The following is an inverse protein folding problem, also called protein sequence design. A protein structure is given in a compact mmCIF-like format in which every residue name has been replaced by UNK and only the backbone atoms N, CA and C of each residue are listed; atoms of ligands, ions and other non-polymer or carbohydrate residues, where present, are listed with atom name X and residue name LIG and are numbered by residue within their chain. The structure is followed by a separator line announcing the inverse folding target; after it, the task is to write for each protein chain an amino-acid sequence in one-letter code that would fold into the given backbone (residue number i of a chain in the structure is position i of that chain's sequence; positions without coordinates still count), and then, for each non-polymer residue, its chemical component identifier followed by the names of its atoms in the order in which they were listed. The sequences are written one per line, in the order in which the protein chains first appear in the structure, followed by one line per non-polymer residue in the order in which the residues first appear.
data_IF_416471090303
#
_entry.id   IF_416471090303
#
_cell.length_a   1.000
_cell.length_b   1.000
_cell.length_c   1.000
_cell.angle_alpha   90.00
_cell.angle_beta   90.00
_cell.angle_gamma   90.00
#
_symmetry.space_group_name_H-M   'P 1'
#
loop_
_entity.id
_entity.type
_entity.pdbx_description
1 polymer ?
#
# COMPACT_ATOMS: atom_id res chain seq x y z
N UNK A 1 42.16 -1.30 52.36
CA UNK A 1 41.29 -0.78 51.96
C UNK A 1 40.91 -0.76 50.61
N UNK A 2 40.12 -1.12 49.67
CA UNK A 2 38.74 -0.50 49.36
C UNK A 2 39.08 -0.40 47.28
N UNK A 3 38.16 -0.91 46.68
CA UNK A 3 38.09 -0.72 45.41
C UNK A 3 39.00 -0.63 43.85
N UNK A 4 38.90 -1.21 43.10
CA UNK A 4 37.08 -1.94 41.99
C UNK A 4 37.75 -2.85 41.35
N UNK A 5 36.52 -3.93 41.26
CA UNK A 5 37.18 -4.84 40.59
C UNK A 5 36.03 -4.78 39.21
N UNK A 6 37.05 -4.62 37.75
CA UNK A 6 36.35 -5.46 36.78
C UNK A 6 34.80 -6.01 36.60
N UNK A 7 33.77 -5.14 35.89
CA UNK A 7 33.24 -5.65 35.14
C UNK A 7 32.25 -4.75 34.86
N UNK A 8 32.03 -4.19 33.26
CA UNK A 8 32.11 -3.32 32.51
C UNK A 8 31.49 -3.92 30.79
N UNK A 9 31.10 -4.75 30.47
CA UNK A 9 30.60 -4.92 28.72
C UNK A 9 29.83 -5.86 28.89
N UNK A 10 28.69 -6.13 29.30
CA UNK A 10 27.30 -7.02 28.84
C UNK A 10 26.19 -6.28 29.36
N UNK A 11 25.74 -5.01 29.07
CA UNK A 11 24.06 -4.40 29.20
C UNK A 11 23.92 -3.61 28.14
N UNK A 12 24.22 -4.08 27.11
CA UNK A 12 23.33 -3.36 25.60
C UNK A 12 22.37 -4.56 24.95
N UNK A 13 22.15 -5.57 25.30
CA UNK A 13 21.99 -6.68 24.37
C UNK A 13 20.19 -7.11 24.81
N UNK A 14 20.08 -6.67 26.19
CA UNK A 14 18.11 -7.31 26.68
C UNK A 14 17.61 -6.36 26.32
N UNK A 15 17.09 -5.15 25.96
CA UNK A 15 16.45 -4.21 25.63
C UNK A 15 15.37 -4.41 24.45
N UNK A 16 15.53 -5.31 23.65
CA UNK A 16 14.92 -5.65 22.21
C UNK A 16 14.03 -6.20 21.83
N UNK A 17 14.24 -7.12 23.23
CA UNK A 17 13.26 -8.62 22.76
C UNK A 17 11.74 -8.30 23.32
N UNK A 18 11.37 -7.48 23.99
CA UNK A 18 9.88 -7.23 25.04
C UNK A 18 9.27 -6.22 23.82
N UNK A 19 9.07 -5.79 22.82
CA UNK A 19 8.00 -5.04 22.09
C UNK A 19 7.73 -6.17 21.05
N UNK A 20 7.55 -7.78 20.87
CA UNK A 20 6.97 -8.80 19.76
C UNK A 20 5.93 -8.86 21.08
N UNK A 21 5.77 -9.12 22.04
CA UNK A 21 4.45 -9.94 22.91
C UNK A 21 3.12 -9.26 22.96
N UNK A 22 2.43 -8.64 21.81
CA UNK A 22 1.05 -8.26 21.52
C UNK A 22 0.81 -8.58 20.22
N UNK A 23 0.55 -9.75 19.75
CA UNK A 23 -0.26 -10.48 19.10
C UNK A 23 -1.03 -11.95 19.22
N UNK A 24 -0.77 -12.39 20.16
CA UNK A 24 -1.37 -13.03 20.31
C UNK A 24 -2.34 -13.52 21.31
N UNK A 25 -3.24 -12.49 21.77
CA UNK A 25 -4.29 -13.09 22.42
C UNK A 25 -5.51 -12.65 22.09
N UNK A 26 -6.39 -13.42 21.20
CA UNK A 26 -7.49 -13.47 21.32
C UNK A 26 -8.29 -14.73 20.02
N UNK A 27 -7.92 -15.85 21.25
CA UNK A 27 -9.01 -16.71 20.77
C UNK A 27 -9.47 -17.50 21.58
N UNK A 28 -11.16 -17.03 21.84
CA UNK A 28 -12.23 -17.87 22.77
C UNK A 28 -12.92 -18.87 21.27
N UNK A 29 -12.88 -20.02 21.75
CA UNK A 29 -13.30 -21.09 21.26
C UNK A 29 -14.88 -21.31 21.49
N UNK A 30 -15.72 -21.25 20.30
CA UNK A 30 -17.10 -22.56 20.08
C UNK A 30 -16.88 -22.83 19.36
N UNK A 31 -18.02 -24.07 19.73
CA UNK A 31 -17.78 -25.00 18.61
C UNK A 31 -19.11 -24.81 17.71
N UNK A 32 -19.40 -25.04 16.57
CA UNK A 32 -20.49 -24.76 15.57
C UNK A 32 -20.25 -25.32 14.11
N UNK A 33 -20.43 -26.11 14.20
CA UNK A 33 -21.69 -27.02 12.87
C UNK A 33 -20.94 -27.01 11.78
N UNK A 34 -20.32 -28.08 10.81
CA UNK A 34 -20.33 -28.30 9.06
C UNK A 34 -21.43 -27.81 8.72
N UNK A 35 -20.97 -26.30 8.51
CA UNK A 35 -21.58 -25.49 6.69
C UNK A 35 -20.40 -25.99 5.93
N UNK A 36 -20.21 -26.46 5.00
CA UNK A 36 -19.84 -26.71 3.71
C UNK A 36 -19.61 -25.35 3.40
N UNK A 37 -18.92 -24.51 2.86
CA UNK A 37 -19.31 -23.26 1.95
C UNK A 37 -19.35 -23.79 0.87
N UNK A 38 -20.77 -23.59 0.16
CA UNK A 38 -20.77 -24.34 -1.16
C UNK A 38 -19.64 -23.83 -1.58
N UNK A 39 -18.88 -24.54 -2.54
CA UNK A 39 -17.61 -24.13 -3.37
C UNK A 39 -17.64 -22.77 -4.35
N UNK A 40 -17.87 -21.73 -4.20
CA UNK A 40 -18.29 -20.34 -5.33
C UNK A 40 -16.80 -21.13 -6.81
N UNK A 41 -17.78 -21.67 -7.89
CA UNK A 41 -17.14 -22.53 -8.78
C UNK A 41 -15.64 -21.23 -9.38
N UNK A 42 -15.20 -21.69 -9.39
CA UNK A 42 -13.47 -20.75 -10.23
C UNK A 42 -14.20 -20.03 -11.29
N UNK A 43 -15.14 -19.36 -11.13
CA UNK A 43 -15.29 -18.82 -12.61
C UNK A 43 -14.50 -17.99 -13.33
N UNK A 44 -13.95 -17.93 -14.40
CA UNK A 44 -13.31 -16.77 -15.02
C UNK A 44 -13.55 -15.47 -14.97
N UNK A 45 -13.30 -14.44 -14.51
CA UNK A 45 -13.78 -12.73 -14.51
C UNK A 45 -14.70 -12.64 -15.93
N UNK A 46 -14.26 -13.44 -16.85
CA UNK A 46 -15.22 -13.01 -18.49
C UNK A 46 -16.86 -13.72 -17.89
N UNK A 47 -16.79 -15.23 -17.18
CA UNK A 47 -17.98 -15.59 -17.09
C UNK A 47 -19.21 -14.96 -16.17
N UNK A 48 -18.12 -13.88 -15.32
CA UNK A 48 -18.95 -12.96 -14.40
C UNK A 48 -19.38 -12.16 -14.66
N UNK A 49 -18.97 -10.74 -15.35
CA UNK A 49 -19.28 -10.20 -16.76
C UNK A 49 -20.23 -10.42 -17.18
N UNK A 50 -20.78 -11.65 -17.60
CA UNK A 50 -22.06 -11.79 -18.98
C UNK A 50 -22.49 -11.94 -17.38
N UNK A 51 -22.52 -12.89 -16.75
CA UNK A 51 -23.88 -12.86 -15.62
C UNK A 51 -24.03 -11.78 -15.14
N UNK A 52 -23.43 -10.50 -14.74
CA UNK A 52 -23.52 -8.89 -14.08
C UNK A 52 -24.00 -8.50 -15.28
N UNK A 53 -24.48 -8.91 -16.81
CA UNK A 53 -25.52 -7.82 -18.01
C UNK A 53 -26.97 -8.23 -17.20
N UNK A 54 -26.84 -9.64 -16.07
CA UNK A 54 -28.31 -9.41 -15.97
C UNK A 54 -28.80 -8.42 -14.45
N UNK A 55 -27.50 -8.65 -13.51
CA UNK A 55 -27.88 -7.48 -12.68
C UNK A 55 -27.64 -5.83 -12.69
N UNK A 56 -28.50 -5.38 -12.80
CA UNK A 56 -28.49 -4.03 -12.28
C UNK A 56 -28.09 -3.20 -11.22
N UNK A 57 -28.96 -4.07 -9.87
CA UNK A 57 -28.67 -3.51 -8.69
C UNK A 57 -28.20 -4.55 -7.57
N UNK A 58 -27.28 -5.03 -6.67
CA UNK A 58 -26.99 -6.29 -5.77
C UNK A 58 -28.28 -6.83 -4.59
N UNK A 59 -29.14 -5.99 -5.12
CA UNK A 59 -30.66 -6.71 -4.00
C UNK A 59 -30.70 -7.71 -3.72
N UNK A 60 -30.29 -8.89 -4.77
CA UNK A 60 -30.94 -10.19 -4.57
C UNK A 60 -29.64 -10.22 -4.20
N UNK A 61 -29.46 -11.60 -3.58
CA UNK A 61 -28.74 -12.46 -3.14
C UNK A 61 -27.48 -13.02 -4.20
N UNK A 62 -28.05 -13.42 -5.32
CA UNK A 62 -27.36 -13.98 -6.28
C UNK A 62 -26.64 -13.06 -7.39
N UNK A 63 -27.17 -11.88 -7.42
CA UNK A 63 -26.23 -10.67 -7.59
C UNK A 63 -25.00 -10.11 -7.05
N UNK A 64 -25.33 -9.93 -5.56
CA UNK A 64 -24.87 -9.62 -4.43
C UNK A 64 -23.31 -11.10 -4.49
N UNK A 65 -23.97 -11.76 -4.81
CA UNK A 65 -22.32 -12.96 -4.64
C UNK A 65 -21.53 -12.89 -6.28
N UNK A 66 -21.87 -12.23 -7.28
CA UNK A 66 -21.05 -11.81 -8.31
C UNK A 66 -20.37 -10.70 -8.41
N UNK A 67 -21.12 -9.53 -7.27
CA UNK A 67 -20.63 -9.06 -7.35
C UNK A 67 -18.78 -9.01 -5.88
N UNK A 68 -19.43 -9.94 -5.06
CA UNK A 68 -18.48 -10.46 -4.35
C UNK A 68 -17.02 -11.29 -4.41
N UNK A 69 -17.61 -12.36 -5.86
CA UNK A 69 -16.70 -12.47 -6.79
C UNK A 69 -15.87 -11.84 -7.41
N UNK A 70 -16.62 -11.70 -8.23
CA UNK A 70 -15.49 -9.86 -9.18
C UNK A 70 -14.38 -8.95 -8.26
N UNK A 71 -15.08 -9.00 -7.09
CA UNK A 71 -14.51 -8.06 -5.76
C UNK A 71 -13.30 -8.67 -5.47
N UNK A 72 -13.31 -10.57 -5.40
CA UNK A 72 -12.42 -11.02 -4.95
C UNK A 72 -11.10 -11.23 -6.42
N UNK A 73 -11.82 -11.46 -7.40
CA UNK A 73 -10.69 -11.74 -8.92
C UNK A 73 -9.75 -10.20 -9.01
N UNK A 74 -10.63 -8.76 -8.68
CA UNK A 74 -9.91 -7.64 -8.47
C UNK A 74 -8.72 -7.91 -7.54
N UNK A 75 -8.90 -8.33 -6.22
CA UNK A 75 -7.94 -8.43 -4.94
C UNK A 75 -7.12 -9.82 -5.43
N UNK A 76 -7.24 -10.63 -6.15
CA UNK A 76 -6.49 -11.81 -6.55
C UNK A 76 -5.36 -11.62 -7.70
N UNK A 77 -5.81 -10.56 -8.54
CA UNK A 77 -4.73 -10.02 -9.64
C UNK A 77 -3.45 -10.14 -8.97
N UNK A 78 -2.51 -10.58 -9.63
CA UNK A 78 -0.95 -10.74 -9.76
C UNK A 78 -0.09 -9.72 -9.31
N UNK A 79 -0.74 -8.49 -9.44
CA UNK A 79 -0.16 -6.60 -8.98
C UNK A 79 -1.34 -6.07 -8.50
N UNK A 80 -1.53 -6.21 -6.93
CA UNK A 80 -2.47 -5.12 -6.89
C UNK A 80 -2.17 -3.79 -6.60
N UNK A 81 -2.37 -3.01 -7.58
CA UNK A 81 -2.49 -1.82 -7.82
C UNK A 81 -3.76 -0.70 -7.11
N UNK A 82 -3.58 0.23 -7.12
CA UNK A 82 -4.93 1.23 -6.85
C UNK A 82 -6.26 0.86 -7.76
N UNK A 83 -5.97 0.70 -9.15
CA UNK A 83 -7.15 0.22 -10.02
C UNK A 83 -8.00 -0.78 -9.42
N UNK A 84 -7.28 -2.02 -9.11
CA UNK A 84 -7.63 -3.43 -8.77
C UNK A 84 -8.77 -2.95 -7.11
N UNK A 85 -7.94 -2.05 -6.53
CA UNK A 85 -7.86 -2.03 -4.94
C UNK A 85 -9.36 -0.81 -5.64
N UNK A 86 -9.98 -0.11 -6.02
CA UNK A 86 -11.00 1.00 -6.30
C UNK A 86 -11.78 0.08 -6.69
N UNK A 87 -11.94 -0.94 -8.04
CA UNK A 87 -12.63 -1.76 -8.57
C UNK A 87 -13.55 -2.69 -7.80
N UNK A 88 -12.37 -3.75 -6.73
CA UNK A 88 -13.11 -4.07 -5.93
C UNK A 88 -13.72 -3.27 -4.58
N UNK A 89 -13.20 -2.52 -4.46
CA UNK A 89 -14.33 -1.65 -2.90
C UNK A 89 -15.43 -1.35 -4.22
N UNK A 90 -15.81 -1.08 -4.93
CA UNK A 90 -16.65 -0.54 -6.22
C UNK A 90 -17.66 -1.58 -6.05
N UNK A 91 -17.27 -3.02 -6.47
CA UNK A 91 -17.96 -4.51 -6.21
C UNK A 91 -18.46 -4.65 -4.88
N UNK A 92 -17.57 -4.41 -3.79
CA UNK A 92 -18.16 -5.02 -2.61
C UNK A 92 -19.46 -3.80 -2.13
N UNK A 93 -18.98 -2.43 -2.65
CA UNK A 93 -19.52 -1.22 -2.21
C UNK A 93 -21.22 -2.01 -2.91
N UNK A 94 -21.39 -2.45 -4.15
CA UNK A 94 -22.76 -2.97 -5.01
C UNK A 94 -23.08 -4.24 -3.95
N UNK A 95 -22.23 -5.08 -4.06
CA UNK A 95 -22.85 -6.20 -2.79
C UNK A 95 -23.54 -5.91 -2.05
N UNK A 96 -22.88 -4.98 -1.00
CA UNK A 96 -23.35 -4.32 0.14
C UNK A 96 -24.89 -3.60 0.24
N UNK A 97 -25.46 -3.08 -1.06
CA UNK A 97 -26.64 -3.23 -1.43
C UNK A 97 -27.45 -4.32 -0.80
N UNK A 98 -27.45 -5.76 -0.80
CA UNK A 98 -27.85 -6.88 0.06
C UNK A 98 -27.49 -6.92 1.59
N UNK A 99 -28.41 -7.12 2.48
CA UNK A 99 -28.37 -7.17 4.02
C UNK A 99 -26.96 -7.88 4.39
N UNK A 100 -27.27 -9.32 4.14
CA UNK A 100 -26.62 -10.39 4.49
C UNK A 100 -25.10 -10.46 3.99
N UNK A 101 -24.58 -9.87 2.60
CA UNK A 101 -23.72 -9.44 2.30
C UNK A 101 -22.68 -8.33 2.55
N UNK A 102 -23.49 -6.99 3.07
CA UNK A 102 -23.02 -6.87 3.62
C UNK A 102 -22.42 -6.49 5.26
N UNK A 103 -22.91 -7.64 5.72
CA UNK A 103 -22.73 -8.44 6.76
C UNK A 103 -21.43 -8.66 7.18
N UNK A 104 -21.12 -9.67 5.81
CA UNK A 104 -20.06 -10.72 5.55
C UNK A 104 -18.91 -10.19 4.76
N UNK A 105 -19.14 -8.69 3.56
CA UNK A 105 -17.97 -8.09 3.64
C UNK A 105 -17.63 -6.92 4.11
N UNK A 106 -18.49 -6.53 5.14
CA UNK A 106 -17.82 -5.58 6.13
C UNK A 106 -15.94 -5.73 6.68
N UNK A 107 -15.70 -6.74 7.08
CA UNK A 107 -14.15 -6.14 7.38
C UNK A 107 -13.53 -6.41 5.79
N UNK A 108 -13.28 -7.22 4.38
CA UNK A 108 -12.75 -6.80 3.67
C UNK A 108 -13.07 -5.77 3.34
N UNK A 109 -14.11 -4.86 3.06
CA UNK A 109 -14.45 -3.43 3.05
C UNK A 109 -13.54 -2.52 3.82
N UNK A 110 -13.24 -2.72 4.53
CA UNK A 110 -12.36 -2.20 5.88
C UNK A 110 -11.10 -2.10 5.64
N UNK A 111 -10.78 -3.42 5.14
CA UNK A 111 -9.42 -3.82 4.72
C UNK A 111 -8.90 -3.40 3.49
N UNK A 112 -10.01 -2.96 2.28
CA UNK A 112 -9.71 -2.75 1.05
C UNK A 112 -9.42 -1.25 1.49
N UNK A 113 -10.13 -0.26 2.36
CA UNK A 113 -9.89 1.28 2.40
C UNK A 113 -8.60 1.29 2.82
N UNK A 114 -8.48 0.70 4.28
CA UNK A 114 -6.72 0.91 4.84
C UNK A 114 -5.79 0.82 3.28
N UNK A 115 -5.85 -0.23 2.50
CA UNK A 115 -4.84 -0.38 1.29
C UNK A 115 -4.60 0.67 0.74
N UNK A 116 -6.45 1.57 0.31
CA UNK A 116 -6.37 2.57 -0.81
C UNK A 116 -5.76 3.96 0.10
N UNK A 117 -6.10 3.94 1.41
CA UNK A 117 -5.25 5.46 1.49
C UNK A 117 -3.74 4.92 1.77
N UNK A 118 -3.22 3.67 2.28
CA UNK A 118 -1.28 3.43 2.31
C UNK A 118 -1.14 3.90 0.86
N UNK A 119 -2.12 3.30 -0.28
CA UNK A 119 -1.23 3.31 -1.95
C UNK A 119 -1.71 4.92 -1.68
N UNK A 120 -2.38 6.02 -1.68
CA UNK A 120 -2.14 7.35 -1.46
C UNK A 120 -1.39 7.99 -0.93
N UNK A 121 -0.82 7.19 0.01
CA UNK A 121 0.58 8.33 0.78
C UNK A 121 1.64 7.55 0.02
N UNK A 122 1.80 6.60 -0.32
CA UNK A 122 2.85 5.65 -1.18
C UNK A 122 2.78 7.01 -2.94
N UNK A 123 1.95 6.95 -3.51
CA UNK A 123 1.89 7.92 -4.33
C UNK A 123 2.24 9.36 -4.13
N UNK A 124 1.31 10.03 -3.24
CA UNK A 124 2.44 11.37 -2.62
C UNK A 124 3.79 11.10 -2.44
N UNK A 125 4.24 10.32 -1.55
CA UNK A 125 5.71 9.88 -1.97
C UNK A 125 6.24 10.22 -2.86
N UNK A 126 5.93 8.96 -3.92
CA UNK A 126 6.60 8.81 -5.15
C UNK A 126 6.83 10.30 -5.99
N UNK A 127 5.69 10.89 -5.70
CA UNK A 127 5.60 12.24 -6.07
C UNK A 127 6.44 13.54 -5.78
N UNK A 128 6.54 13.40 -4.61
CA UNK A 128 7.50 14.23 -3.99
C UNK A 128 9.05 13.91 -4.15
N UNK A 129 9.20 12.23 -4.29
CA UNK A 129 10.65 12.39 -4.55
C UNK A 129 11.06 13.05 -5.95
N UNK A 130 10.06 12.26 -6.83
CA UNK A 130 10.11 12.88 -8.21
C UNK A 130 10.59 14.39 -7.91
N UNK A 131 9.72 15.10 -7.41
CA UNK A 131 9.74 15.87 -7.67
C UNK A 131 11.22 16.81 -7.14
N UNK A 132 11.60 16.29 -5.84
CA UNK A 132 12.70 16.86 -5.35
C UNK A 132 14.11 16.06 -5.82
N UNK A 133 14.33 14.71 -6.56
CA UNK A 133 15.15 14.64 -8.03
C UNK A 133 15.02 15.54 -8.70
N UNK A 134 14.11 16.18 -9.70
CA UNK A 134 14.30 17.45 -10.50
C UNK A 134 14.84 18.65 -9.91
N UNK A 135 14.27 18.90 -8.98
CA UNK A 135 15.01 19.66 -8.60
C UNK A 135 16.21 19.78 -8.29
N UNK A 136 16.51 18.83 -7.41
CA UNK A 136 18.63 18.51 -7.81
C UNK A 136 19.27 18.64 -8.64
N UNK A 137 18.46 18.12 -9.69
CA UNK A 137 19.25 18.08 -11.34
C UNK A 137 19.38 19.38 -11.82
N UNK A 138 18.40 20.01 -11.63
CA UNK A 138 18.27 21.92 -12.24
C UNK A 138 18.82 22.90 -11.31
N UNK A 139 19.53 22.43 -9.85
CA UNK A 139 20.21 23.03 -9.37
C UNK A 139 21.88 22.09 -9.71
N UNK A 140 21.83 21.15 -9.55
CA UNK A 140 23.31 21.03 -10.48
C UNK A 140 23.57 21.57 -11.59
N UNK A 141 22.65 21.56 -12.49
CA UNK A 141 22.82 22.25 -13.96
C UNK A 141 23.22 23.71 -14.00
N UNK A 142 22.40 24.32 -13.00
CA UNK A 142 22.79 25.78 -12.27
C UNK A 142 24.29 25.82 -12.28
N UNK A 143 24.74 24.97 -11.38
CA UNK A 143 26.25 24.74 -10.74
C UNK A 143 26.94 25.05 -11.42
N UNK A 144 27.08 23.76 -12.41
CA UNK A 144 27.78 23.59 -12.95
C UNK A 144 28.46 24.45 -14.19
N UNK A 145 26.56 25.55 -14.46
CA UNK A 145 26.97 26.55 -15.42
C UNK A 145 27.77 27.66 -14.86
N UNK A 146 27.57 27.35 -13.71
CA UNK A 146 28.35 28.78 -12.79
C UNK A 146 29.57 28.63 -13.25
N UNK A 147 30.05 27.15 -12.30
CA UNK A 147 30.83 26.83 -12.52
C UNK A 147 32.27 27.24 -14.03
N UNK A 148 31.47 27.20 -14.79
CA UNK A 148 32.03 27.14 -16.26
C UNK A 148 31.86 28.65 -16.76
N UNK A 149 31.49 29.85 -16.17
CA UNK A 149 31.35 30.71 -16.59
C UNK A 149 32.52 31.79 -15.61
N UNK A 150 32.47 31.14 -14.06
CA UNK A 150 33.74 31.47 -13.35
C UNK A 150 35.13 31.16 -14.14
N UNK A 151 35.10 29.82 -14.50
CA UNK A 151 36.67 29.63 -14.98
C UNK A 151 36.18 30.27 -16.30
N UNK A 152 35.52 30.63 -17.71
CA UNK A 152 35.77 31.24 -18.69
C UNK A 152 36.14 32.70 -18.34
N UNK A 153 35.77 33.67 -16.94
CA UNK A 153 36.16 34.58 -16.39
C UNK A 153 37.44 35.23 -16.20
N UNK A 154 37.79 34.01 -15.11
CA UNK A 154 39.23 33.66 -14.63
C UNK A 154 40.29 33.48 -15.78
N UNK A 155 39.82 32.66 -16.72
CA UNK A 155 40.85 32.72 -18.21
C UNK A 155 41.05 34.20 -18.97
N UNK A 156 39.60 34.79 -18.97
CA UNK A 156 39.94 35.83 -19.86
C UNK A 156 40.67 36.73 -18.81
N UNK A 157 40.61 36.63 -17.75
CA UNK A 157 41.09 37.93 -16.93
C UNK A 157 42.77 38.19 -16.82
N UNK A 158 43.40 36.66 -16.74
CA UNK A 158 44.50 36.37 -17.06
C UNK A 158 45.22 36.39 -18.66
N UNK A 159 44.68 36.28 -19.42
CA UNK A 159 44.95 37.10 -20.97
C UNK A 159 45.36 38.36 -21.15
N UNK A 160 44.35 39.22 -20.36
CA UNK A 160 44.49 40.88 -20.25
C UNK A 160 44.95 41.22 -18.91
N UNK A 161 46.52 40.83 -18.20
CA UNK A 161 46.78 41.55 -17.23
C UNK A 161 47.04 43.17 -17.92
N UNK A 162 46.13 43.83 -16.73
CA UNK A 162 45.81 45.51 -17.11
C UNK A 162 47.29 45.87 -17.27
N UNK A 163 47.76 46.89 -17.75
CA UNK A 163 48.77 47.77 -17.32
C UNK A 163 48.86 48.79 -15.90
#
# INVERSE_FOLDING_TARGET
MRHLARTGRALSALSLAAMLSACAALIPHTPSTTATPTAIPSNTRHTLLDDLAHCGTATSAPCARIHVALADEYLRSEHLNTTALDNAARELALAAQNRDAAIETRPLRRVIRILQQRSAVQDACHARLKSAQAQAAAAQARLDRLENLLRDHAEKSLDHPHP
#
